data_IF_155450619991
#
_entry.id   IF_155450619991
#
_cell.length_a   1.000
_cell.length_b   1.000
_cell.length_c   1.000
_cell.angle_alpha   90.00
_cell.angle_beta   90.00
_cell.angle_gamma   90.00
#
_symmetry.space_group_name_H-M   'P 1'
#
loop_
_entity.id
_entity.type
_entity.pdbx_description
1 polymer ?
#
# COMPACT_ATOMS: atom_id res chain seq x y z
N UNK A 1 21.56 -15.47 -25.36
CA UNK A 1 20.40 -14.28 -24.14
C UNK A 1 19.75 -15.32 -23.61
N UNK A 2 19.63 -16.14 -22.40
CA UNK A 2 18.59 -16.93 -21.94
C UNK A 2 17.44 -16.01 -21.54
N UNK A 3 16.09 -16.56 -21.79
CA UNK A 3 15.12 -16.16 -21.36
C UNK A 3 14.94 -16.43 -19.80
N UNK A 4 14.79 -14.64 -18.88
CA UNK A 4 14.23 -14.63 -17.98
C UNK A 4 12.75 -14.58 -17.80
N UNK A 5 12.02 -15.22 -17.03
CA UNK A 5 11.18 -15.83 -16.54
C UNK A 5 10.45 -14.95 -15.02
N UNK A 6 11.23 -13.73 -14.88
CA UNK A 6 10.49 -12.84 -14.05
C UNK A 6 10.70 -10.94 -14.19
N UNK A 7 9.91 -10.96 -15.38
CA UNK A 7 10.09 -9.78 -16.29
C UNK A 7 9.82 -8.44 -15.54
N UNK A 8 8.58 -8.27 -15.07
CA UNK A 8 8.03 -6.99 -14.41
C UNK A 8 7.76 -7.19 -13.25
N UNK A 9 7.77 -8.51 -11.97
CA UNK A 9 7.71 -9.04 -10.78
C UNK A 9 8.79 -8.49 -9.73
N UNK A 10 9.86 -7.73 -10.27
CA UNK A 10 10.67 -7.71 -9.87
C UNK A 10 11.58 -6.13 -9.48
N UNK A 11 12.08 -5.21 -8.55
CA UNK A 11 13.16 -4.46 -8.15
C UNK A 11 14.10 -4.63 -8.10
N UNK A 12 15.25 -3.95 -9.09
CA UNK A 12 16.46 -3.73 -8.44
C UNK A 12 17.63 -2.83 -7.71
N UNK A 13 17.63 -3.42 -6.45
CA UNK A 13 18.13 -2.49 -5.72
C UNK A 13 19.68 -2.78 -5.81
N UNK A 14 20.18 -3.04 -6.60
CA UNK A 14 21.51 -3.02 -6.87
C UNK A 14 22.48 -1.16 -6.49
N UNK A 15 23.34 -1.48 -5.76
CA UNK A 15 24.36 -0.11 -6.00
C UNK A 15 25.60 -0.13 -6.26
N UNK A 16 26.68 0.75 -6.30
CA UNK A 16 27.57 0.73 -6.39
C UNK A 16 29.01 -0.28 -5.84
N UNK A 17 28.48 -1.22 -5.01
CA UNK A 17 28.81 -2.03 -4.77
C UNK A 17 28.34 -3.40 -4.31
N UNK A 18 27.58 -3.56 -5.44
CA UNK A 18 26.89 -5.21 -5.43
C UNK A 18 25.93 -4.93 -5.71
N UNK A 19 24.93 -6.39 -5.99
CA UNK A 19 23.72 -6.63 -6.61
C UNK A 19 22.77 -7.15 -5.79
N UNK A 20 21.33 -6.32 -5.79
CA UNK A 20 20.21 -7.45 -4.90
C UNK A 20 19.48 -6.96 -6.18
N UNK A 21 18.38 -7.86 -5.78
CA UNK A 21 17.13 -8.09 -6.37
C UNK A 21 15.77 -8.27 -5.58
N UNK A 22 14.83 -7.63 -5.53
CA UNK A 22 13.88 -8.22 -4.40
C UNK A 22 12.54 -8.35 -5.70
N UNK A 23 12.14 -9.80 -5.19
CA UNK A 23 10.80 -9.88 -5.74
C UNK A 23 9.52 -10.50 -5.37
N UNK A 24 8.73 -9.99 -6.14
CA UNK A 24 7.13 -10.26 -5.45
C UNK A 24 6.19 -10.76 -5.61
N UNK A 25 4.98 -11.22 -5.20
CA UNK A 25 4.14 -12.01 -5.22
C UNK A 25 2.75 -10.54 -6.18
N UNK A 26 2.10 -10.99 -7.20
CA UNK A 26 1.40 -10.22 -8.13
C UNK A 26 0.21 -10.13 -7.14
N UNK A 27 -0.01 -10.78 -6.04
CA UNK A 27 -1.55 -10.41 -5.18
C UNK A 27 -1.15 -9.74 -4.02
N UNK A 28 -0.39 -9.92 -3.31
CA UNK A 28 -0.44 -9.72 -1.79
C UNK A 28 1.10 -9.01 -1.63
N UNK A 29 1.57 -8.62 -2.57
CA UNK A 29 2.80 -8.18 -2.59
C UNK A 29 4.12 -8.34 -1.64
N UNK A 30 3.75 -9.59 -0.93
CA UNK A 30 4.96 -10.15 -0.26
C UNK A 30 5.82 -10.53 -0.96
N UNK A 31 6.80 -9.70 -0.37
CA UNK A 31 8.39 -9.95 -1.16
C UNK A 31 9.59 -10.92 -0.50
N UNK A 32 10.35 -11.22 -1.72
CA UNK A 32 11.44 -11.90 -0.79
C UNK A 32 12.69 -11.18 -1.40
N UNK A 33 13.97 -10.94 -1.18
CA UNK A 33 15.29 -10.47 -1.59
C UNK A 33 16.03 -11.08 -1.30
N UNK A 34 16.80 -11.38 -2.84
CA UNK A 34 17.90 -12.04 -3.20
C UNK A 34 18.89 -11.56 -1.91
N UNK A 35 19.68 -12.65 -1.64
CA UNK A 35 21.17 -12.55 -1.04
C UNK A 35 22.16 -11.51 -1.44
N UNK A 36 22.61 -10.70 -0.80
CA UNK A 36 23.67 -9.16 -1.84
C UNK A 36 24.50 -10.06 -2.22
N UNK A 37 24.81 -9.80 -3.38
CA UNK A 37 26.19 -10.40 -4.28
C UNK A 37 27.07 -9.51 -4.53
N UNK A 38 28.22 -9.09 -3.60
CA UNK A 38 29.13 -7.93 -3.33
C UNK A 38 29.93 -7.86 -4.63
N UNK A 39 29.70 -6.79 -5.37
CA UNK A 39 30.74 -6.41 -6.67
C UNK A 39 31.71 -5.58 -6.47
N UNK A 40 32.91 -6.19 -6.19
CA UNK A 40 34.62 -5.62 -5.95
C UNK A 40 34.59 -5.31 -7.54
N UNK A 41 34.24 -3.85 -7.77
CA UNK A 41 34.87 -3.88 -9.00
C UNK A 41 36.24 -4.16 -9.13
N UNK A 42 37.13 -4.83 -10.41
CA UNK A 42 38.51 -5.08 -9.99
C UNK A 42 39.03 -6.36 -9.26
N UNK A 43 38.51 -7.09 -9.02
CA UNK A 43 38.92 -8.39 -8.13
C UNK A 43 39.11 -9.41 -8.94
N UNK A 44 38.59 -9.35 -10.39
CA UNK A 44 38.56 -10.84 -11.25
C UNK A 44 40.52 -10.52 -11.96
N UNK A 45 40.80 -9.55 -12.20
CA UNK A 45 42.04 -8.70 -13.12
C UNK A 45 42.95 -8.92 -11.84
N UNK A 46 43.16 -8.60 -11.08
CA UNK A 46 43.98 -8.13 -9.56
C UNK A 46 44.92 -9.74 -9.43
N UNK A 47 43.90 -10.77 -9.54
CA UNK A 47 44.63 -12.29 -8.85
C UNK A 47 45.17 -13.02 -10.14
N UNK A 48 44.99 -12.22 -11.52
CA UNK A 48 45.57 -12.73 -12.95
C UNK A 48 46.77 -12.25 -13.02
N UNK A 49 47.23 -10.50 -12.44
CA UNK A 49 48.19 -10.42 -13.20
C UNK A 49 49.83 -10.91 -11.77
N UNK A 50 49.25 -11.04 -10.53
CA UNK A 50 50.23 -10.97 -9.22
C UNK A 50 51.00 -12.06 -9.41
N UNK A 51 51.62 -12.70 -10.56
CA UNK A 51 52.74 -13.33 -10.62
C UNK A 51 53.90 -13.82 -11.32
N UNK A 52 54.04 -12.49 -12.22
CA UNK A 52 55.41 -12.13 -13.11
C UNK A 52 56.15 -10.67 -12.67
N UNK A 53 57.02 -10.50 -12.26
CA UNK A 53 57.93 -9.74 -11.77
C UNK A 53 57.52 -8.79 -10.32
N UNK A 54 58.31 -8.44 -9.66
CA UNK A 54 60.04 -8.45 -9.37
C UNK A 54 60.37 -7.53 -10.24
N UNK A 55 59.74 -6.08 -10.48
CA UNK A 55 60.33 -5.23 -11.17
C UNK A 55 59.96 -4.13 -10.56
N UNK A 56 59.87 -2.79 -9.55
CA UNK A 56 61.50 -2.03 -10.60
C UNK A 56 60.72 -0.56 -10.27
N UNK A 57 60.56 -0.22 -9.45
CA UNK A 57 60.40 1.54 -9.67
C UNK A 57 59.33 2.24 -10.45
N UNK A 58 58.27 3.11 -9.69
CA UNK A 58 57.31 3.86 -9.69
C UNK A 58 56.48 4.38 -9.44
N UNK A 59 56.92 4.45 -7.90
CA UNK A 59 55.44 5.03 -7.51
C UNK A 59 55.13 6.25 -7.24
N UNK A 60 54.31 7.26 -8.44
CA UNK A 60 54.05 8.24 -8.70
C UNK A 60 53.14 8.56 -9.29
N UNK A 61 51.87 9.26 -9.26
CA UNK A 61 50.79 9.50 -9.96
C UNK A 61 49.71 8.34 -11.00
N UNK A 62 48.94 8.28 -10.42
CA UNK A 62 47.55 8.11 -11.09
C UNK A 62 46.47 8.03 -10.05
N UNK A 63 46.05 8.99 -9.71
CA UNK A 63 45.00 9.21 -8.45
C UNK A 63 43.37 9.50 -8.98
N UNK A 64 43.47 9.59 -10.24
CA UNK A 64 42.01 10.43 -11.06
C UNK A 64 41.63 9.66 -12.31
N UNK A 65 41.58 8.19 -12.39
CA UNK A 65 41.25 7.76 -13.09
C UNK A 65 40.71 6.19 -13.00
N UNK A 66 39.38 5.97 -11.74
CA UNK A 66 39.05 5.39 -11.07
C UNK A 66 37.76 5.19 -11.79
N UNK A 67 36.68 6.01 -11.91
CA UNK A 67 35.41 6.51 -12.82
C UNK A 67 35.24 5.45 -14.42
N UNK A 68 35.89 5.47 -14.95
CA UNK A 68 36.14 4.93 -16.68
C UNK A 68 36.14 3.56 -16.32
N UNK A 69 36.28 3.25 -15.71
CA UNK A 69 36.34 1.18 -15.93
C UNK A 69 35.20 0.41 -15.63
N UNK A 70 33.97 1.59 -15.17
CA UNK A 70 32.82 1.18 -14.89
C UNK A 70 31.89 0.20 -15.76
N UNK A 71 32.34 0.50 -17.33
CA UNK A 71 31.48 0.16 -18.66
C UNK A 71 31.67 -1.23 -19.09
N UNK A 72 32.28 -1.99 -18.69
CA UNK A 72 32.66 -3.22 -19.86
C UNK A 72 31.97 -4.65 -18.70
N UNK A 73 32.70 -4.76 -17.75
CA UNK A 73 32.12 -5.78 -16.46
C UNK A 73 31.00 -5.66 -16.19
N UNK A 74 30.84 -4.46 -15.37
CA UNK A 74 29.36 -4.21 -14.65
C UNK A 74 28.21 -5.24 -15.20
N UNK A 75 27.41 -4.56 -16.42
CA UNK A 75 26.07 -5.38 -16.65
C UNK A 75 26.37 -6.67 -17.03
N UNK A 76 27.23 -7.07 -17.33
CA UNK A 76 27.77 -8.78 -17.14
C UNK A 76 27.60 -9.30 -15.89
N UNK A 77 28.49 -8.57 -14.94
CA UNK A 77 28.05 -9.19 -13.56
C UNK A 77 26.64 -9.09 -13.03
N UNK A 78 26.01 -7.86 -13.84
CA UNK A 78 24.45 -7.62 -12.99
C UNK A 78 23.85 -8.61 -13.31
N UNK A 79 23.89 -9.11 -15.10
CA UNK A 79 22.95 -9.61 -15.81
C UNK A 79 23.53 -11.38 -15.23
N UNK A 80 24.61 -11.67 -14.92
CA UNK A 80 24.60 -12.98 -13.88
C UNK A 80 24.19 -13.48 -12.86
N UNK A 81 24.44 -12.10 -12.10
CA UNK A 81 23.55 -11.84 -10.25
C UNK A 81 21.98 -11.82 -10.42
N UNK A 82 21.32 -10.86 -11.81
CA UNK A 82 20.02 -11.75 -11.79
C UNK A 82 19.71 -12.90 -12.36
N UNK A 83 19.96 -13.41 -12.65
CA UNK A 83 19.89 -14.47 -13.33
C UNK A 83 20.13 -15.75 -12.14
N UNK A 84 21.42 -16.01 -10.83
CA UNK A 84 21.68 -16.76 -10.11
C UNK A 84 20.52 -16.02 -9.06
N UNK A 85 19.98 -14.91 -8.92
CA UNK A 85 18.72 -14.31 -8.41
C UNK A 85 17.53 -15.07 -8.42
N UNK A 86 17.09 -14.87 -10.21
CA UNK A 86 15.72 -15.57 -10.87
C UNK A 86 15.96 -16.99 -10.37
N UNK A 87 16.89 -17.83 -10.51
CA UNK A 87 16.94 -19.07 -9.97
C UNK A 87 16.38 -19.37 -8.62
N UNK A 88 17.35 -18.56 -8.01
CA UNK A 88 16.59 -18.74 -6.29
C UNK A 88 14.75 -18.24 -6.16
N UNK A 89 14.94 -17.31 -6.89
CA UNK A 89 13.37 -16.86 -6.96
C UNK A 89 11.86 -17.63 -7.11
N UNK A 90 12.60 -18.78 -7.97
CA UNK A 90 11.76 -19.85 -8.54
C UNK A 90 11.11 -21.17 -7.33
N UNK A 91 12.17 -20.88 -6.23
CA UNK A 91 12.03 -21.73 -5.16
C UNK A 91 11.01 -21.05 -3.99
N UNK A 92 10.53 -19.86 -4.42
CA UNK A 92 9.50 -19.60 -3.31
C UNK A 92 8.55 -18.59 -4.38
N UNK A 93 8.38 -18.83 -5.65
CA UNK A 93 6.95 -18.60 -6.74
C UNK A 93 6.74 -19.15 -7.06
N UNK A 94 5.47 -19.42 -7.59
CA UNK A 94 4.95 -20.01 -8.74
C UNK A 94 4.37 -19.54 -9.57
N UNK A 95 4.55 -19.99 -10.98
CA UNK A 95 3.90 -19.10 -12.22
C UNK A 95 3.10 -19.85 -12.57
N UNK A 96 1.63 -19.28 -12.21
CA UNK A 96 0.32 -19.05 -13.26
C UNK A 96 0.75 -20.22 -14.79
N UNK A 97 -0.24 -20.86 -14.72
CA UNK A 97 -0.46 -21.55 -16.31
C UNK A 97 -0.97 -20.82 -16.74
N UNK A 98 -2.12 -19.99 -16.03
CA UNK A 98 -3.67 -19.14 -17.06
C UNK A 98 -3.35 -18.01 -17.12
N UNK A 99 -2.74 -16.80 -15.71
CA UNK A 99 -2.15 -15.94 -15.98
C UNK A 99 -0.60 -15.66 -16.62
N UNK A 100 0.15 -16.47 -16.70
CA UNK A 100 1.83 -16.58 -16.30
C UNK A 100 2.29 -15.15 -15.80
N UNK A 101 1.97 -15.00 -14.29
CA UNK A 101 1.77 -14.09 -13.27
C UNK A 101 2.66 -14.95 -11.97
N UNK A 102 3.37 -14.58 -10.91
CA UNK A 102 3.98 -14.90 -10.41
C UNK A 102 3.36 -14.87 -8.72
N UNK A 103 3.01 -16.34 -8.01
CA UNK A 103 2.54 -16.19 -7.00
C UNK A 103 2.65 -16.84 -5.57
N UNK A 104 3.14 -16.05 -4.48
CA UNK A 104 3.81 -17.23 -3.71
C UNK A 104 2.49 -17.97 -2.92
N UNK A 105 3.40 -18.87 -1.99
CA UNK A 105 2.78 -19.74 -1.57
C UNK A 105 1.17 -19.69 -1.67
N UNK A 106 0.74 -18.70 -0.70
CA UNK A 106 0.05 -18.74 0.30
C UNK A 106 -1.35 -17.76 -1.00
N UNK A 107 -0.60 -17.45 -1.94
CA UNK A 107 -1.74 -17.21 -3.18
C UNK A 107 -1.85 -18.13 -4.33
N UNK A 108 -1.21 -19.20 -4.07
CA UNK A 108 -1.51 -20.05 -4.73
C UNK A 108 -2.50 -21.37 -4.56
N UNK A 109 -3.24 -21.78 -5.56
CA UNK A 109 -3.99 -22.40 -5.19
C UNK A 109 -3.47 -23.96 -5.70
N UNK A 110 -3.11 -24.99 -4.44
CA UNK A 110 -2.70 -26.09 -4.55
C UNK A 110 -3.18 -26.97 -4.99
N UNK A 111 -4.77 -27.55 -5.19
CA UNK A 111 -5.47 -28.46 -5.46
C UNK A 111 -5.87 -28.33 -6.92
N UNK A 112 -5.60 -26.66 -7.60
CA UNK A 112 -5.45 -26.85 -8.89
C UNK A 112 -4.62 -26.34 -9.62
N UNK A 113 -3.38 -26.32 -8.90
CA UNK A 113 -1.88 -25.97 -9.89
C UNK A 113 -2.16 -24.58 -10.37
N UNK A 114 -2.60 -23.52 -9.81
CA UNK A 114 -3.00 -22.03 -10.49
C UNK A 114 -3.01 -21.03 -9.38
N UNK A 115 -2.94 -19.77 -9.83
CA UNK A 115 -3.03 -19.03 -8.86
C UNK A 115 -5.05 -18.53 -7.82
N UNK A 116 -4.74 -18.15 -6.82
CA UNK A 116 -6.40 -18.18 -5.92
C UNK A 116 -6.73 -17.05 -7.28
N UNK A 117 -6.32 -16.16 -7.28
CA UNK A 117 -6.49 -15.03 -8.27
C UNK A 117 -7.70 -15.29 -9.39
N UNK A 118 -6.69 -16.14 -9.79
CA UNK A 118 -7.26 -17.31 -11.33
C UNK A 118 -8.57 -17.80 -11.18
N UNK A 119 -8.07 -18.85 -10.01
CA UNK A 119 -9.21 -19.92 -9.71
C UNK A 119 -9.37 -20.10 -7.90
N UNK A 120 -10.31 -19.29 -7.20
CA UNK A 120 -10.67 -19.17 -5.83
C UNK A 120 -10.20 -20.37 -5.39
N UNK A 121 -10.14 -20.13 -3.78
CA UNK A 121 -10.16 -22.28 -3.07
C UNK A 121 -12.01 -21.96 -2.81
N UNK A 122 -12.41 -22.70 -3.07
CA UNK A 122 -13.96 -23.21 -3.10
C UNK A 122 -14.54 -23.27 -1.70
N UNK A 123 -13.45 -23.62 -0.59
CA UNK A 123 -14.06 -23.74 0.31
C UNK A 123 -14.06 -22.20 1.14
N UNK A 124 -13.02 -21.72 0.71
CA UNK A 124 -12.83 -20.35 1.36
C UNK A 124 -13.72 -19.20 0.96
N UNK A 125 -14.17 -19.31 -0.31
CA UNK A 125 -15.49 -19.07 -1.13
C UNK A 125 -16.90 -19.47 -0.55
N UNK A 126 -16.82 -20.61 -0.64
CA UNK A 126 -18.49 -20.64 0.11
C UNK A 126 -18.22 -20.46 1.90
N UNK A 127 -17.59 -19.81 2.58
CA UNK A 127 -17.31 -19.63 3.71
C UNK A 127 -17.44 -18.06 3.90
N UNK A 128 -16.85 -17.67 2.90
CA UNK A 128 -17.53 -15.89 2.92
C UNK A 128 -18.86 -15.82 2.24
N UNK A 129 -19.40 -16.51 1.13
CA UNK A 129 -20.68 -16.48 1.11
C UNK A 129 -21.72 -16.73 2.33
N UNK A 130 -21.49 -17.72 2.73
CA UNK A 130 -22.49 -18.16 3.86
C UNK A 130 -22.09 -17.17 4.81
N UNK A 131 -20.94 -16.59 5.20
CA UNK A 131 -21.08 -15.65 6.20
C UNK A 131 -22.00 -14.18 5.51
N UNK A 132 -21.63 -14.05 4.25
CA UNK A 132 -22.08 -12.94 4.41
C UNK A 132 -23.91 -12.89 4.53
N UNK A 133 -24.27 -13.94 3.80
CA UNK A 133 -26.10 -14.64 4.10
C UNK A 133 -26.38 -14.59 5.38
N UNK A 134 -25.36 -14.41 6.60
CA UNK A 134 -25.28 -14.62 7.75
C UNK A 134 -25.60 -13.34 8.24
N UNK A 135 -24.67 -12.42 8.03
CA UNK A 135 -24.84 -10.92 7.61
C UNK A 135 -25.90 -10.50 7.25
N UNK A 136 -26.09 -10.38 6.48
CA UNK A 136 -27.31 -10.12 6.09
C UNK A 136 -29.05 -10.32 6.49
N UNK A 137 -29.15 -11.49 6.51
CA UNK A 137 -29.98 -12.13 7.47
C UNK A 137 -29.90 -11.23 8.71
N UNK A 138 -29.14 -11.36 9.79
CA UNK A 138 -28.88 -10.50 11.22
C UNK A 138 -29.27 -9.05 10.61
N UNK A 139 -29.02 -8.61 10.07
CA UNK A 139 -29.04 -6.87 9.39
C UNK A 139 -30.85 -7.05 9.11
N UNK A 140 -31.58 -7.69 8.13
CA UNK A 140 -32.84 -7.69 8.28
C UNK A 140 -33.68 -8.02 9.43
N UNK A 141 -33.37 -8.99 10.46
CA UNK A 141 -34.06 -9.24 11.92
C UNK A 141 -33.54 -7.79 13.01
N UNK A 142 -32.43 -7.27 12.91
CA UNK A 142 -32.07 -5.86 13.75
C UNK A 142 -33.01 -4.92 13.21
N UNK A 143 -33.08 -4.98 12.23
CA UNK A 143 -34.18 -3.92 11.42
C UNK A 143 -35.58 -4.13 11.70
N UNK A 144 -35.62 -5.23 11.97
CA UNK A 144 -37.37 -5.78 12.06
C UNK A 144 -37.43 -5.23 13.28
N UNK A 145 -36.53 -5.89 14.17
CA UNK A 145 -36.87 -5.66 15.85
C UNK A 145 -36.20 -4.09 16.36
N UNK A 146 -35.87 -3.44 15.63
CA UNK A 146 -35.39 -1.97 15.75
C UNK A 146 -36.81 -0.81 15.82
N UNK A 147 -36.87 -0.25 17.19
CA UNK A 147 -38.09 0.61 17.25
C UNK A 147 -37.68 1.70 17.07
N UNK A 148 -37.99 2.44 15.95
CA UNK A 148 -37.54 4.03 15.84
C UNK A 148 -38.71 4.76 16.58
N UNK A 149 -37.96 5.71 17.44
CA UNK A 149 -38.88 6.65 18.07
C UNK A 149 -38.68 8.08 17.84
N UNK A 150 -39.04 8.69 18.34
CA UNK A 150 -39.40 10.48 17.38
C UNK A 150 -38.10 11.58 18.08
N UNK A 151 -37.45 10.54 19.05
CA UNK A 151 -36.14 11.07 20.14
C UNK A 151 -34.41 10.45 18.87
N UNK A 152 -35.26 9.04 18.45
CA UNK A 152 -34.03 9.04 17.41
C UNK A 152 -34.10 9.32 16.02
N UNK A 153 -35.28 9.71 15.67
CA UNK A 153 -35.77 10.29 14.21
C UNK A 153 -35.58 12.09 14.32
N UNK A 154 -34.99 12.93 15.58
CA UNK A 154 -34.74 13.80 15.50
C UNK A 154 -33.47 14.01 16.25
N UNK A 155 -32.47 13.17 16.79
CA UNK A 155 -31.46 13.05 16.73
C UNK A 155 -30.57 13.62 16.11
N UNK A 156 -29.53 14.35 16.60
CA UNK A 156 -28.62 14.93 15.29
C UNK A 156 -27.43 15.73 15.74
N UNK A 157 -26.45 14.56 15.06
CA UNK A 157 -25.08 14.70 15.67
C UNK A 157 -24.62 16.11 14.71
N UNK A 158 -24.71 17.30 15.85
CA UNK A 158 -24.21 18.44 15.57
C UNK A 158 -22.56 18.48 16.01
N UNK A 159 -21.58 18.75 15.25
CA UNK A 159 -19.93 18.74 15.86
C UNK A 159 -19.98 20.59 16.03
N UNK A 160 -19.64 20.89 17.44
CA UNK A 160 -18.96 22.07 17.55
C UNK A 160 -18.13 22.76 16.67
N UNK A 161 -18.34 23.92 15.61
CA UNK A 161 -17.42 23.95 14.87
C UNK A 161 -15.88 24.89 15.53
N UNK A 162 -16.12 25.26 16.87
CA UNK A 162 -15.21 25.73 17.49
C UNK A 162 -13.94 25.10 18.08
N UNK A 163 -14.84 23.80 18.50
CA UNK A 163 -13.85 22.42 19.29
C UNK A 163 -13.78 21.53 18.64
N UNK A 164 -14.72 20.99 18.03
CA UNK A 164 -15.10 19.80 17.13
C UNK A 164 -15.33 18.78 18.02
N UNK A 165 -16.29 19.30 19.30
CA UNK A 165 -17.16 17.66 20.10
C UNK A 165 -18.57 17.91 19.66
N UNK A 166 -18.98 16.39 19.59
CA UNK A 166 -20.48 16.53 19.43
C UNK A 166 -21.28 17.44 20.60
N UNK A 167 -22.03 18.37 20.13
CA UNK A 167 -23.04 18.69 20.65
C UNK A 167 -24.75 18.57 20.43
N UNK A 168 -25.21 17.35 19.93
CA UNK A 168 -26.85 17.47 19.48
C UNK A 168 -27.42 18.33 19.43
N UNK A 169 -28.54 18.26 20.52
CA UNK A 169 -29.40 19.54 20.62
C UNK A 169 -29.37 20.65 21.71
N UNK A 170 -27.96 20.65 21.95
CA UNK A 170 -27.78 21.83 23.08
C UNK A 170 -27.62 23.17 22.49
N UNK A 171 -28.09 24.05 22.31
CA UNK A 171 -27.96 25.72 22.51
C UNK A 171 -26.31 26.50 22.26
N UNK A 172 -25.71 25.49 23.40
CA UNK A 172 -24.31 25.97 23.29
C UNK A 172 -23.35 24.54 23.66
N UNK A 173 -22.56 25.00 22.91
CA UNK A 173 -21.46 23.77 23.18
C UNK A 173 -20.92 23.43 24.81
N UNK A 174 -21.43 22.10 25.22
CA UNK A 174 -20.78 21.77 26.60
C UNK A 174 -19.47 21.75 26.82
N UNK A 175 -18.12 21.67 26.01
CA UNK A 175 -17.13 21.43 26.08
C UNK A 175 -16.62 22.87 26.05
N UNK A 176 -16.76 23.94 25.25
CA UNK A 176 -16.52 25.28 25.00
C UNK A 176 -16.95 26.26 24.73
N UNK A 177 -18.60 26.06 25.47
CA UNK A 177 -19.57 27.42 25.04
C UNK A 177 -19.67 27.96 24.01
N UNK A 178 -19.17 27.92 23.00
CA UNK A 178 -19.78 28.14 21.65
C UNK A 178 -21.41 27.90 21.22
N UNK A 179 -21.94 28.93 20.84
CA UNK A 179 -23.12 29.07 20.40
C UNK A 179 -23.76 27.84 18.87
N UNK A 180 -24.21 26.81 19.36
CA UNK A 180 -24.12 25.84 18.02
C UNK A 180 -25.73 25.97 17.78
N UNK A 181 -26.77 26.58 18.40
CA UNK A 181 -27.68 26.70 17.50
C UNK A 181 -28.08 26.95 16.56
N UNK A 182 -29.11 26.15 15.60
CA UNK A 182 -29.22 26.37 14.40
C UNK A 182 -30.73 27.50 14.29
N UNK A 183 -30.93 27.98 15.68
CA UNK A 183 -31.97 29.18 15.53
C UNK A 183 -31.45 29.75 15.80
N UNK A 184 -32.20 31.32 15.54
CA UNK A 184 -31.94 32.44 16.28
C UNK A 184 -33.73 33.38 16.59
N UNK A 185 -33.70 33.91 17.42
CA UNK A 185 -35.11 34.83 17.64
C UNK A 185 -35.21 36.08 16.78
N UNK A 186 -36.49 36.21 15.76
CA UNK A 186 -36.42 37.48 15.27
C UNK A 186 -36.44 38.82 16.20
N UNK A 187 -35.65 39.58 16.03
CA UNK A 187 -35.53 40.44 16.86
C UNK A 187 -36.92 41.87 17.15
N UNK A 188 -37.63 41.42 15.75
CA UNK A 188 -39.13 42.44 15.28
C UNK A 188 -40.22 41.70 16.01
N UNK A 189 -40.35 40.30 15.86
CA UNK A 189 -42.17 39.08 16.38
C UNK A 189 -41.20 38.21 17.28
N UNK A 190 -40.47 38.66 17.51
CA UNK A 190 -39.85 37.60 18.75
C UNK A 190 -39.97 36.02 18.27
N UNK A 191 -40.28 35.51 17.10
CA UNK A 191 -40.49 33.92 16.42
C UNK A 191 -38.82 33.17 16.27
N UNK A 192 -38.85 32.63 16.67
CA UNK A 192 -37.82 31.53 16.61
C UNK A 192 -37.44 31.61 15.20
N UNK A 193 -35.94 31.50 14.13
CA UNK A 193 -36.45 31.17 12.84
C UNK A 193 -34.69 30.40 12.62
N UNK A 194 -34.65 29.75 11.44
CA UNK A 194 -33.21 29.28 10.74
C UNK A 194 -32.09 30.33 10.99
N UNK A 195 -30.94 29.94 11.81
CA UNK A 195 -29.83 30.89 11.30
C UNK A 195 -29.32 31.43 10.02
N UNK A 196 -29.64 30.29 8.94
CA UNK A 196 -29.71 30.39 7.70
C UNK A 196 -30.59 31.58 7.02
N UNK A 197 -31.75 31.82 7.61
CA UNK A 197 -32.77 32.54 7.04
C UNK A 197 -32.06 33.93 6.96
N UNK A 198 -32.04 34.41 5.95
CA UNK A 198 -31.81 35.57 5.79
C UNK A 198 -33.10 36.76 6.02
N UNK A 199 -34.13 36.43 5.91
CA UNK A 199 -35.16 36.98 6.28
C UNK A 199 -36.04 36.15 7.21
N UNK A 200 -37.06 37.16 8.32
CA UNK A 200 -37.93 36.09 8.80
C UNK A 200 -39.00 36.27 7.95
N UNK A 201 -39.42 34.81 8.20
CA UNK A 201 -40.50 34.14 7.49
C UNK A 201 -42.32 34.61 7.91
N UNK A 202 -42.16 34.94 9.02
CA UNK A 202 -43.41 35.34 9.81
C UNK A 202 -43.71 36.84 9.93
N UNK A 203 -42.53 38.05 9.52
CA UNK A 203 -42.82 39.16 9.16
C UNK A 203 -41.96 39.86 8.76
N UNK A 204 -41.61 39.36 7.73
CA UNK A 204 -40.52 39.71 6.71
C UNK A 204 -38.90 40.73 6.77
N UNK A 205 -39.22 41.03 8.14
CA UNK A 205 -38.12 41.74 8.85
C UNK A 205 -36.67 41.52 8.44
N UNK A 206 -35.49 41.33 8.46
CA UNK A 206 -34.34 41.59 8.51
C UNK A 206 -33.97 41.00 9.69
N UNK A 207 -33.57 39.85 9.97
CA UNK A 207 -33.62 39.15 11.46
C UNK A 207 -32.21 39.46 12.26
#
# INVERSE_FOLDING_TARGET
MSEIQFSDNYNDLSNDTGFQFEFYCEHCHDAWRSPFDRYAAGTAESVLGAAEGLFGGFFGTARNAVSSLRGAGWSKARDEALRSAVAQAKDHFHRCARCANHYCDNCWNEDEGVCIVCVPRLDAELSAIRREAKINRAREEAYAQATVSQEDLTDRVVSCRDCGAPVGRAKFCPECGTAVSLTRTCGSCSNEIPTSAKFCPECGAKP
#
